data_IF_900603726532
#
_entry.id   IF_900603726532
#
_cell.length_a   1.000
_cell.length_b   1.000
_cell.length_c   1.000
_cell.angle_alpha   90.00
_cell.angle_beta   90.00
_cell.angle_gamma   90.00
#
_symmetry.space_group_name_H-M   'P 1'
#
loop_
_entity.id
_entity.type
_entity.pdbx_description
1 polymer ?
#
# COMPACT_ATOMS: atom_id res chain seq x y z
N UNK A 1 -43.61 -27.40 43.35
CA UNK A 1 -43.21 -25.65 43.45
C UNK A 1 -41.94 -25.25 43.07
N UNK A 2 -41.00 -25.50 42.15
CA UNK A 2 -39.74 -24.83 42.29
C UNK A 2 -39.18 -25.50 41.05
N UNK A 3 -39.59 -25.01 39.99
CA UNK A 3 -38.53 -25.08 38.24
C UNK A 3 -38.38 -24.27 37.53
N UNK A 4 -39.13 -23.03 37.74
CA UNK A 4 -39.27 -21.99 36.77
C UNK A 4 -38.33 -20.64 37.06
N UNK A 5 -38.09 -20.75 38.41
CA UNK A 5 -36.67 -19.98 39.20
C UNK A 5 -35.44 -20.24 38.38
N UNK A 6 -35.31 -21.41 37.91
CA UNK A 6 -33.88 -22.04 37.53
C UNK A 6 -33.40 -21.33 36.09
N UNK A 7 -34.70 -21.82 35.29
CA UNK A 7 -33.97 -21.60 33.43
C UNK A 7 -33.95 -20.00 33.40
N UNK A 8 -34.89 -19.18 34.39
CA UNK A 8 -34.58 -17.51 34.27
C UNK A 8 -32.73 -17.10 34.43
N UNK A 9 -32.53 -18.09 35.42
CA UNK A 9 -30.95 -17.37 36.01
C UNK A 9 -29.59 -17.98 35.09
N UNK A 10 -29.75 -18.51 34.23
CA UNK A 10 -29.24 -19.39 32.81
C UNK A 10 -29.21 -17.99 32.04
N UNK A 11 -30.67 -17.60 31.33
CA UNK A 11 -30.50 -16.68 30.30
C UNK A 11 -29.58 -15.41 30.88
N UNK A 12 -29.97 -14.83 32.17
CA UNK A 12 -29.93 -13.71 32.75
C UNK A 12 -28.07 -13.69 32.07
N UNK A 13 -27.60 -14.86 32.86
CA UNK A 13 -26.20 -15.05 33.16
C UNK A 13 -25.43 -14.89 31.51
N UNK A 14 -26.16 -15.24 30.61
CA UNK A 14 -25.31 -15.69 29.20
C UNK A 14 -25.55 -14.23 28.38
N UNK A 15 -26.03 -13.65 28.35
CA UNK A 15 -26.17 -12.21 28.38
C UNK A 15 -25.02 -10.62 28.86
N UNK A 16 -24.83 -11.20 29.77
CA UNK A 16 -24.08 -10.48 30.66
C UNK A 16 -22.03 -10.75 30.18
N UNK A 17 -22.02 -11.71 30.00
CA UNK A 17 -20.86 -12.64 29.15
C UNK A 17 -20.27 -12.12 27.60
N UNK A 18 -21.60 -11.40 27.51
CA UNK A 18 -21.23 -10.80 25.74
C UNK A 18 -20.36 -9.39 25.77
N UNK A 19 -21.08 -8.59 26.75
CA UNK A 19 -20.31 -7.44 27.22
C UNK A 19 -19.01 -6.90 27.14
N UNK A 20 -17.97 -7.75 27.36
CA UNK A 20 -17.05 -8.04 28.01
C UNK A 20 -15.45 -8.00 27.03
N UNK A 21 -15.80 -8.30 25.96
CA UNK A 21 -14.67 -8.24 24.94
C UNK A 21 -14.97 -7.01 23.93
N UNK A 22 -14.88 -6.12 24.64
CA UNK A 22 -14.64 -4.77 23.75
C UNK A 22 -13.56 -3.73 24.04
N UNK A 23 -12.37 -4.29 23.91
CA UNK A 23 -10.82 -3.40 23.90
C UNK A 23 -9.92 -3.99 23.43
N UNK A 24 -9.77 -4.33 22.15
CA UNK A 24 -8.90 -5.05 21.70
C UNK A 24 -8.06 -3.84 20.94
N UNK A 25 -6.87 -3.08 21.63
CA UNK A 25 -6.48 -1.68 20.88
C UNK A 25 -6.04 -2.18 19.88
N UNK A 26 -6.52 -1.41 18.30
CA UNK A 26 -5.94 -1.69 17.08
C UNK A 26 -4.63 -1.38 17.19
N UNK A 27 -3.37 -2.71 16.75
CA UNK A 27 -2.36 -1.42 16.59
C UNK A 27 -2.37 -0.31 16.06
N UNK A 28 -1.63 0.68 16.45
CA UNK A 28 -1.70 2.10 15.98
C UNK A 28 -0.68 2.14 15.02
N UNK A 29 -1.50 2.55 14.13
CA UNK A 29 -0.59 3.07 12.48
C UNK A 29 -1.16 1.99 11.58
N UNK A 30 -2.25 2.35 10.49
CA UNK A 30 -2.28 1.22 9.11
C UNK A 30 -0.93 1.29 8.41
N UNK A 31 -0.09 0.36 8.66
CA UNK A 31 1.04 -0.22 8.25
C UNK A 31 0.88 -0.91 6.74
N UNK A 32 -0.23 -0.37 5.88
CA UNK A 32 -0.77 -0.52 4.78
C UNK A 32 -0.17 -0.47 3.64
N UNK A 33 0.48 -0.98 2.96
CA UNK A 33 1.36 -0.60 1.58
C UNK A 33 1.18 1.17 1.14
N UNK A 34 -0.28 0.62 0.62
CA UNK A 34 -1.25 1.95 0.12
C UNK A 34 -0.80 2.97 0.96
N UNK A 35 -0.59 3.36 2.10
CA UNK A 35 -0.13 4.69 3.12
C UNK A 35 1.39 5.04 2.67
N UNK A 36 2.12 4.40 2.08
CA UNK A 36 3.56 4.33 2.39
C UNK A 36 4.17 5.47 1.36
N UNK A 37 4.81 6.44 1.66
CA UNK A 37 5.47 7.45 0.39
C UNK A 37 6.54 7.67 -0.31
N UNK A 38 7.14 6.68 0.66
CA UNK A 38 8.46 6.49 0.02
C UNK A 38 9.09 4.80 -0.14
N UNK A 39 8.96 4.48 -1.14
CA UNK A 39 9.07 3.05 -1.46
C UNK A 39 10.07 3.10 -3.11
N UNK A 40 10.33 0.89 -3.08
CA UNK A 40 10.56 0.58 -4.32
C UNK A 40 9.37 -0.18 -4.53
N UNK A 41 9.11 -0.16 -5.82
CA UNK A 41 8.38 -1.92 -6.78
C UNK A 41 9.99 -1.96 -7.61
N UNK A 42 9.90 -3.51 -7.58
CA UNK A 42 10.58 -4.31 -8.27
C UNK A 42 9.39 -4.67 -9.78
N UNK A 43 9.07 -3.50 -10.28
CA UNK A 43 8.17 -3.69 -11.53
C UNK A 43 8.79 -4.73 -12.53
N UNK A 44 7.68 -5.01 -13.15
CA UNK A 44 8.03 -6.06 -14.33
C UNK A 44 6.54 -5.34 -15.30
N UNK A 45 6.88 -5.13 -16.63
CA UNK A 45 6.02 -5.19 -17.62
C UNK A 45 4.51 -6.02 -17.73
N UNK A 46 5.01 -7.66 -17.28
CA UNK A 46 3.94 -8.27 -16.99
C UNK A 46 3.18 -8.26 -15.89
N UNK A 47 3.59 -7.56 -14.88
CA UNK A 47 2.42 -7.10 -13.63
C UNK A 47 1.12 -6.63 -13.98
N UNK A 48 1.63 -5.68 -14.34
CA UNK A 48 0.32 -4.36 -15.14
C UNK A 48 0.96 -3.41 -15.73
N UNK A 49 -0.39 -3.60 -16.31
CA UNK A 49 -0.51 -2.02 -17.43
C UNK A 49 -0.17 -1.27 -17.40
N UNK A 50 -0.09 -0.65 -15.56
CA UNK A 50 0.43 0.61 -15.17
C UNK A 50 2.08 0.59 -15.69
N UNK A 51 3.08 -0.61 -15.42
CA UNK A 51 4.54 -0.05 -15.58
C UNK A 51 4.97 0.28 -16.93
N UNK A 52 3.74 -0.41 -18.01
CA UNK A 52 3.82 0.17 -19.52
C UNK A 52 3.75 1.40 -19.40
N UNK A 53 2.49 1.58 -19.45
CA UNK A 53 1.95 3.18 -19.13
C UNK A 53 3.14 4.40 -18.68
N UNK A 54 3.63 3.99 -17.55
CA UNK A 54 4.92 4.63 -16.86
C UNK A 54 5.93 4.83 -17.78
N UNK A 55 6.11 3.60 -18.66
CA UNK A 55 7.24 3.46 -19.63
C UNK A 55 6.93 5.01 -20.84
N UNK A 56 5.48 4.97 -21.53
CA UNK A 56 5.25 5.57 -22.58
C UNK A 56 5.53 7.09 -21.94
N UNK A 57 4.59 7.65 -20.64
CA UNK A 57 4.77 8.58 -19.73
C UNK A 57 6.22 9.06 -20.04
N UNK A 58 7.09 8.31 -19.61
CA UNK A 58 9.04 8.56 -19.23
C UNK A 58 9.25 8.23 -20.86
N UNK A 59 8.47 8.19 -21.57
CA UNK A 59 9.06 8.52 -22.97
C UNK A 59 10.52 6.54 -23.26
N UNK A 60 10.82 5.74 -22.86
CA UNK A 60 11.38 4.94 -22.69
C UNK A 60 11.20 3.90 -23.86
N UNK A 61 12.13 3.81 -24.51
CA UNK A 61 11.82 3.39 -26.33
C UNK A 61 13.08 2.40 -26.34
N UNK A 62 13.70 1.54 -26.02
CA UNK A 62 12.63 -0.01 -25.98
C UNK A 62 11.87 -0.06 -24.60
N UNK A 63 11.16 -0.48 -24.57
CA UNK A 63 10.35 -0.63 -22.89
C UNK A 63 11.24 -1.57 -22.36
N UNK A 64 11.40 -1.98 -21.36
CA UNK A 64 12.16 -2.50 -20.27
C UNK A 64 11.37 -3.69 -19.71
N UNK A 65 11.22 -4.78 -19.83
CA UNK A 65 10.93 -5.96 -19.07
C UNK A 65 10.60 -6.05 -17.30
N UNK A 66 12.22 -5.84 -17.07
CA UNK A 66 12.64 -5.22 -15.56
C UNK A 66 13.10 -4.11 -14.97
N UNK A 67 12.68 -3.75 -14.02
CA UNK A 67 13.12 -2.53 -13.74
C UNK A 67 12.78 -2.00 -12.24
N UNK A 68 13.59 -1.13 -11.69
CA UNK A 68 13.23 -0.85 -10.22
C UNK A 68 12.97 0.41 -10.20
N UNK A 69 11.67 0.74 -9.87
CA UNK A 69 10.54 1.93 -9.69
C UNK A 69 11.07 2.12 -8.13
N UNK A 70 11.50 3.73 -7.78
CA UNK A 70 11.59 4.12 -6.59
C UNK A 70 10.29 5.61 -6.79
N UNK A 71 9.83 5.45 -5.76
CA UNK A 71 8.54 6.70 -5.99
C UNK A 71 8.81 7.24 -4.58
N UNK A 72 9.19 8.38 -4.51
CA UNK A 72 9.17 9.37 -3.18
C UNK A 72 8.50 10.59 -3.52
N UNK A 73 7.46 10.47 -2.71
CA UNK A 73 6.17 11.86 -2.09
C UNK A 73 6.29 12.21 -0.89
N UNK A 74 6.82 11.94 -0.51
CA UNK A 74 7.06 12.40 1.07
C UNK A 74 7.31 14.03 1.63
N UNK A 75 7.98 14.65 0.59
CA UNK A 75 7.75 15.89 0.31
C UNK A 75 7.16 16.93 -0.70
N UNK A 76 5.80 17.27 -0.42
CA UNK A 76 5.26 18.50 -1.52
C UNK A 76 6.48 19.10 -2.57
N UNK A 77 7.31 19.55 -2.10
CA UNK A 77 8.17 20.13 -3.14
C UNK A 77 9.16 19.73 -4.01
N UNK A 78 8.90 18.56 -3.95
CA UNK A 78 10.38 17.46 -4.83
C UNK A 78 9.75 16.48 -4.50
N UNK A 79 8.27 16.20 -5.43
CA UNK A 79 7.90 14.70 -5.81
C UNK A 79 8.80 13.69 -6.91
N UNK A 80 9.30 12.88 -7.03
CA UNK A 80 9.84 12.44 -7.79
C UNK A 80 9.45 10.83 -8.37
N UNK A 81 9.83 10.09 -9.46
CA UNK A 81 9.87 8.94 -9.44
C UNK A 81 11.25 8.56 -10.22
N UNK A 82 11.83 7.54 -9.60
CA UNK A 82 13.05 7.13 -10.54
C UNK A 82 13.08 5.96 -10.98
N UNK A 83 14.02 5.43 -12.30
CA UNK A 83 14.11 4.23 -12.57
C UNK A 83 15.75 3.50 -12.39
N UNK A 84 15.96 2.44 -11.94
CA UNK A 84 16.91 2.44 -11.29
C UNK A 84 17.35 2.33 -9.79
N UNK A 85 16.31 2.56 -8.73
CA UNK A 85 16.92 2.85 -7.63
C UNK A 85 17.98 3.90 -7.07
N UNK A 86 17.86 3.93 -6.23
CA UNK A 86 18.74 5.24 -5.57
C UNK A 86 20.41 4.48 -4.94
N UNK A 87 20.44 3.63 -5.29
CA UNK A 87 21.81 2.99 -5.07
C UNK A 87 22.60 2.85 -6.58
N UNK A 88 21.74 2.92 -7.91
CA UNK A 88 22.07 3.03 -8.62
C UNK A 88 22.98 4.31 -9.53
N UNK A 89 23.97 4.56 -10.31
CA UNK A 89 24.66 5.69 -10.46
C UNK A 89 24.03 5.80 -11.84
N UNK A 90 23.49 4.81 -12.51
CA UNK A 90 23.04 5.31 -13.70
C UNK A 90 21.29 5.84 -13.60
N UNK A 91 20.84 5.65 -12.75
CA UNK A 91 19.47 5.92 -12.04
C UNK A 91 18.44 7.28 -12.71
N UNK A 92 17.65 6.86 -13.13
CA UNK A 92 17.07 8.10 -13.93
C UNK A 92 15.90 9.01 -13.15
N UNK A 93 15.89 10.14 -12.81
CA UNK A 93 15.16 11.13 -12.03
C UNK A 93 14.13 11.73 -13.02
N UNK A 94 12.45 11.12 -12.88
CA UNK A 94 11.65 11.78 -13.52
C UNK A 94 10.59 13.20 -12.36
N UNK A 95 9.92 14.16 -12.48
CA UNK A 95 9.42 14.64 -12.35
C UNK A 95 7.90 13.65 -11.81
N UNK A 96 7.37 13.51 -10.57
CA UNK A 96 5.84 12.82 -10.63
C UNK A 96 5.16 13.57 -11.11
N UNK A 97 4.90 15.19 -11.30
CA UNK A 97 3.93 15.82 -12.05
C UNK A 97 4.04 15.74 -13.63
N UNK A 98 5.02 14.63 -14.03
CA UNK A 98 5.13 14.30 -15.89
C UNK A 98 4.07 13.13 -15.96
N UNK A 99 3.88 12.49 -15.09
CA UNK A 99 3.12 11.08 -14.84
C UNK A 99 1.51 11.37 -15.00
N UNK A 100 0.78 10.74 -15.48
CA UNK A 100 -0.56 10.97 -16.27
C UNK A 100 -1.14 10.67 -14.62
N UNK A 101 -2.21 10.98 -14.16
CA UNK A 101 -3.26 10.94 -13.65
C UNK A 101 -3.20 9.40 -12.94
N UNK A 102 -3.61 8.58 -13.92
CA UNK A 102 -3.86 7.04 -13.63
C UNK A 102 -2.66 6.38 -13.58
N UNK A 103 -1.41 6.76 -13.90
CA UNK A 103 -0.70 5.98 -13.48
C UNK A 103 0.06 6.36 -11.75
N UNK A 104 0.11 7.89 -11.43
CA UNK A 104 -0.02 8.11 -10.38
C UNK A 104 -0.51 7.64 -9.23
N UNK A 105 -2.49 7.52 -9.76
CA UNK A 105 -3.12 6.80 -8.54
C UNK A 105 -2.90 4.99 -8.23
N UNK A 106 -2.23 4.41 -9.84
CA UNK A 106 -2.01 3.14 -9.59
C UNK A 106 -0.74 3.13 -8.71
N UNK A 107 0.11 3.65 -8.78
CA UNK A 107 1.89 3.65 -8.34
C UNK A 107 1.02 3.56 -6.66
N UNK A 108 0.27 4.52 -6.22
CA UNK A 108 0.07 5.10 -5.09
C UNK A 108 -0.82 3.64 -4.44
N UNK A 109 -1.87 3.22 -5.10
CA UNK A 109 -2.18 2.32 -4.95
C UNK A 109 -1.99 1.22 -5.04
N UNK A 110 -0.92 1.17 -5.44
CA UNK A 110 0.14 -0.67 -5.75
C UNK A 110 0.19 -1.62 -4.33
N UNK A 111 -0.10 -2.29 -3.76
CA UNK A 111 0.31 -3.45 -2.52
C UNK A 111 0.86 -4.51 -2.67
N UNK A 112 1.30 -5.14 -4.37
CA UNK A 112 1.98 -5.89 -4.71
C UNK A 112 3.43 -6.38 -3.79
N UNK A 113 3.12 -7.52 -3.69
CA UNK A 113 4.39 -8.33 -3.16
C UNK A 113 5.83 -7.67 -3.58
N UNK A 114 6.27 -7.20 -4.94
CA UNK A 114 7.15 -6.58 -5.19
C UNK A 114 7.29 -5.17 -4.83
N UNK A 115 6.74 -4.51 -3.53
CA UNK A 115 7.01 -3.37 -2.86
C UNK A 115 7.35 -3.34 -1.69
N UNK A 116 8.66 -2.45 -1.37
CA UNK A 116 9.51 -2.54 -0.57
C UNK A 116 9.56 -0.91 -0.02
N UNK A 117 9.21 -0.85 1.16
CA UNK A 117 9.14 0.67 2.18
C UNK A 117 10.62 0.97 2.11
N UNK A 118 11.06 2.52 2.36
CA UNK A 118 12.55 2.74 2.40
C UNK A 118 12.08 3.98 3.47
N UNK A 119 11.56 3.98 4.07
CA UNK A 119 11.38 4.84 5.42
C UNK A 119 11.63 3.75 6.27
#
# INVERSE_FOLDING_TARGET
MTSKKFITSIIITFVVLIFITGCAKSPSGDDSPRNWKYFNIYASSEDDIIFVQLQDDLGISPKMERYILTVNITNKNNLYIMIGGEQNSSAKKYPWSGLRASVQQGLLGWIGSNKERLE
#
